data_IF_572388270732
#
_entry.id   IF_572388270732
#
_cell.length_a   1.000
_cell.length_b   1.000
_cell.length_c   1.000
_cell.angle_alpha   90.00
_cell.angle_beta   90.00
_cell.angle_gamma   90.00
#
_symmetry.space_group_name_H-M   'P 1'
#
loop_
_entity.id
_entity.type
_entity.pdbx_description
1 polymer ?
#
# COMPACT_ATOMS: atom_id res chain seq x y z
N UNK A 1 -10.25 3.01 19.28
CA UNK A 1 -10.64 4.16 17.75
C UNK A 1 -11.79 3.50 17.12
N UNK A 2 -12.71 4.71 16.93
CA UNK A 2 -13.98 4.16 15.79
C UNK A 2 -13.09 4.32 14.13
N UNK A 3 -13.38 3.09 13.49
CA UNK A 3 -12.63 3.04 12.26
C UNK A 3 -13.98 2.49 11.15
N UNK A 4 -13.92 3.63 10.51
CA UNK A 4 -14.75 3.05 9.54
C UNK A 4 -14.14 2.89 7.92
N UNK A 5 -15.21 1.44 7.51
CA UNK A 5 -14.60 1.62 5.64
C UNK A 5 -15.29 2.12 5.06
N UNK A 6 -14.53 3.13 3.83
CA UNK A 6 -14.91 3.93 2.81
C UNK A 6 -14.44 3.41 1.97
N UNK A 7 -15.12 3.97 0.64
CA UNK A 7 -15.09 3.98 -0.63
C UNK A 7 -14.39 5.62 -1.05
N UNK A 8 -12.91 5.05 -1.76
CA UNK A 8 -11.95 5.96 -2.59
C UNK A 8 -12.56 6.95 -3.94
N UNK A 9 -12.72 7.58 -4.46
CA UNK A 9 -12.91 8.09 -5.73
C UNK A 9 -12.30 7.20 -7.32
N UNK A 10 -11.12 6.31 -6.64
CA UNK A 10 -10.79 5.22 -7.42
C UNK A 10 -11.85 4.05 -7.33
N UNK A 11 -12.84 4.06 -6.34
CA UNK A 11 -13.32 2.79 -6.33
C UNK A 11 -12.35 2.06 -5.31
N UNK A 12 -11.53 2.19 -4.52
CA UNK A 12 -11.14 1.26 -3.30
C UNK A 12 -11.40 2.08 -2.60
N UNK A 13 -10.89 1.05 -1.56
CA UNK A 13 -11.47 1.22 -0.09
C UNK A 13 -9.79 1.69 1.13
N UNK A 14 -10.77 2.86 1.80
CA UNK A 14 -9.79 2.67 3.30
C UNK A 14 -10.46 2.90 4.34
N UNK A 15 -9.89 2.97 5.24
CA UNK A 15 -10.11 3.32 6.65
C UNK A 15 -10.02 4.97 7.16
N UNK A 16 -11.17 5.51 7.81
CA UNK A 16 -11.83 6.66 8.25
C UNK A 16 -11.57 6.37 9.58
N UNK A 17 -10.65 7.25 10.35
CA UNK A 17 -10.39 7.16 12.00
C UNK A 17 -11.17 8.43 12.30
N UNK A 18 -12.59 8.27 12.53
CA UNK A 18 -13.19 9.31 13.43
C UNK A 18 -12.45 10.35 14.72
N UNK A 19 -11.93 9.73 15.43
CA UNK A 19 -11.26 10.61 16.70
C UNK A 19 -10.14 10.85 15.99
N UNK A 20 -9.83 10.99 15.03
CA UNK A 20 -8.21 11.68 14.41
C UNK A 20 -8.67 12.73 13.24
N UNK A 21 -9.94 12.05 12.75
CA UNK A 21 -10.48 12.81 11.25
C UNK A 21 -9.29 13.12 10.60
N UNK A 22 -9.36 11.68 10.76
CA UNK A 22 -7.85 11.03 9.42
C UNK A 22 -8.55 9.76 8.46
N UNK A 23 -8.15 9.80 7.47
CA UNK A 23 -7.81 8.26 6.67
C UNK A 23 -6.72 7.80 6.66
N UNK A 24 -6.54 6.76 6.38
CA UNK A 24 -5.23 5.76 6.00
C UNK A 24 -4.92 6.41 4.85
N UNK A 25 -5.52 6.38 4.04
CA UNK A 25 -5.16 6.65 2.58
C UNK A 25 -6.03 7.25 1.82
N UNK A 26 -6.03 8.68 0.71
CA UNK A 26 -6.68 10.07 0.39
C UNK A 26 -7.65 9.24 0.32
N UNK A 27 -8.88 9.89 0.05
CA UNK A 27 -10.05 9.99 -0.10
C UNK A 27 -10.23 10.14 -1.99
N UNK A 28 -9.43 10.67 -2.11
CA UNK A 28 -9.22 10.92 -3.39
C UNK A 28 -8.45 9.65 -4.38
N UNK A 29 -7.96 8.61 -3.64
CA UNK A 29 -7.95 7.34 -4.26
C UNK A 29 -7.06 6.84 -3.66
N UNK A 30 -7.04 5.48 -3.07
CA UNK A 30 -5.82 4.94 -2.02
C UNK A 30 -4.77 4.53 -3.33
N UNK A 31 -5.26 3.89 -4.51
CA UNK A 31 -4.57 3.00 -4.91
C UNK A 31 -3.79 4.02 -6.11
N UNK A 32 -4.36 4.88 -6.60
CA UNK A 32 -3.71 5.81 -7.43
C UNK A 32 -2.65 6.65 -6.33
N UNK A 33 -3.02 6.97 -5.13
CA UNK A 33 -2.30 7.95 -4.15
C UNK A 33 -1.04 6.73 -3.92
N UNK A 34 -1.03 5.55 -3.70
CA UNK A 34 -0.05 4.63 -3.56
C UNK A 34 1.26 4.63 -4.48
N UNK A 35 0.28 4.06 -5.71
CA UNK A 35 1.30 4.20 -7.04
C UNK A 35 1.99 5.44 -7.57
N UNK A 36 1.27 6.21 -7.52
CA UNK A 36 1.84 8.08 -7.68
C UNK A 36 3.19 8.23 -6.59
N UNK A 37 2.86 7.81 -5.27
CA UNK A 37 3.04 8.94 -4.43
C UNK A 37 4.66 7.49 -4.06
N UNK A 38 3.98 6.29 -3.76
CA UNK A 38 5.29 5.58 -3.44
C UNK A 38 6.07 4.79 -4.11
N UNK A 39 5.66 4.05 -4.93
CA UNK A 39 6.13 3.34 -6.73
C UNK A 39 6.78 4.20 -7.21
N UNK A 40 5.96 5.28 -8.36
CA UNK A 40 6.24 5.56 -8.99
C UNK A 40 7.96 6.74 -8.37
N UNK A 41 7.26 7.35 -7.31
CA UNK A 41 8.32 8.74 -7.32
C UNK A 41 9.44 8.34 -5.68
N UNK A 42 9.17 6.58 -5.30
CA UNK A 42 10.25 5.77 -4.80
C UNK A 42 10.91 4.87 -4.96
N UNK A 43 9.70 3.65 -5.00
CA UNK A 43 10.25 2.49 -5.72
C UNK A 43 11.08 1.90 -7.00
N UNK A 44 9.88 2.48 -7.48
CA UNK A 44 10.54 2.84 -9.34
C UNK A 44 11.60 3.39 -9.43
N UNK A 45 12.02 4.23 -9.13
CA UNK A 45 13.21 5.65 -8.72
C UNK A 45 14.72 4.94 -7.67
N UNK A 46 14.33 3.98 -7.60
CA UNK A 46 15.58 3.37 -6.42
C UNK A 46 15.91 2.07 -7.59
N UNK A 47 14.92 1.36 -8.20
CA UNK A 47 14.99 0.08 -9.13
C UNK A 47 15.91 0.55 -10.26
N UNK A 48 15.26 1.63 -10.78
CA UNK A 48 16.21 2.42 -12.23
C UNK A 48 17.66 2.89 -11.66
N UNK A 49 17.96 3.36 -10.51
CA UNK A 49 19.05 4.06 -9.88
C UNK A 49 19.69 2.80 -9.45
N UNK A 50 19.44 1.64 -9.41
CA UNK A 50 20.44 0.60 -8.64
C UNK A 50 20.73 -0.41 -9.32
N UNK A 51 22.28 -1.19 -9.31
CA UNK A 51 22.69 -2.17 -10.09
C UNK A 51 22.46 -3.43 -9.37
N UNK A 52 22.15 -3.16 -7.81
CA UNK A 52 21.85 -4.56 -7.35
C UNK A 52 20.24 -5.01 -7.04
N UNK A 53 19.54 -5.78 -7.47
CA UNK A 53 18.45 -6.22 -7.40
C UNK A 53 18.13 -6.61 -6.19
N UNK A 54 18.53 -5.67 -4.97
CA UNK A 54 17.82 -5.94 -3.58
C UNK A 54 17.17 -4.91 -3.00
N UNK A 55 16.15 -5.09 -2.45
CA UNK A 55 15.74 -3.77 -1.31
C UNK A 55 15.47 -3.92 0.00
N UNK A 56 16.00 -2.98 0.82
CA UNK A 56 15.54 -3.21 2.43
C UNK A 56 14.63 -1.96 2.64
N UNK A 57 13.04 -2.05 2.66
CA UNK A 57 12.20 -1.26 3.10
C UNK A 57 11.70 -1.54 4.57
N UNK A 58 11.63 0.08 5.24
CA UNK A 58 11.20 0.15 6.19
C UNK A 58 9.78 1.27 6.19
N UNK A 59 9.02 0.65 6.69
CA UNK A 59 7.12 1.24 6.65
C UNK A 59 7.05 1.75 7.82
N UNK A 60 6.87 3.09 8.39
CA UNK A 60 6.12 3.44 9.83
C UNK A 60 4.92 3.92 9.41
N UNK A 61 3.84 2.97 10.01
CA UNK A 61 2.34 3.01 10.05
C UNK A 61 2.28 2.07 9.29
N UNK A 62 2.50 0.55 9.33
CA UNK A 62 2.06 0.01 7.91
C UNK A 62 0.59 0.11 7.56
N UNK A 63 -0.29 0.42 8.81
CA UNK A 63 -2.08 0.20 8.27
C UNK A 63 -2.48 -0.61 7.81
N UNK A 64 -3.35 -0.45 6.63
CA UNK A 64 -3.82 -1.11 5.86
C UNK A 64 -2.91 -2.08 4.64
N UNK A 65 -1.60 -2.14 4.77
CA UNK A 65 -0.54 -3.39 3.97
C UNK A 65 -0.62 -2.63 2.48
N UNK A 66 -1.34 -1.69 2.47
CA UNK A 66 -1.40 -1.18 0.40
C UNK A 66 0.16 -1.25 -0.10
N UNK A 67 1.20 -0.33 0.94
CA UNK A 67 2.40 -0.01 0.49
C UNK A 67 3.16 -1.51 -0.23
N UNK A 68 3.43 -2.34 1.11
CA UNK A 68 3.54 -3.54 1.10
C UNK A 68 3.26 -4.41 0.28
N UNK A 69 1.94 -4.84 0.07
CA UNK A 69 1.28 -5.59 -1.84
C UNK A 69 1.62 -5.04 -2.53
N UNK A 70 1.69 -3.51 -2.92
CA UNK A 70 2.08 -3.33 -4.28
C UNK A 70 3.51 -3.59 -4.32
N UNK A 71 4.50 -3.44 -3.45
CA UNK A 71 5.73 -3.55 -3.45
C UNK A 71 5.95 -4.95 -3.46
N UNK A 72 5.13 -6.18 -3.25
CA UNK A 72 5.50 -7.40 -3.33
C UNK A 72 5.86 -7.39 -5.08
N UNK A 73 4.26 -7.14 -5.68
CA UNK A 73 3.78 -7.38 -6.86
C UNK A 73 4.87 -6.69 -8.00
N UNK A 74 5.23 -5.36 -7.58
CA UNK A 74 6.30 -4.61 -8.50
C UNK A 74 7.66 -5.32 -8.24
N UNK A 75 8.24 -5.86 -7.19
CA UNK A 75 9.98 -6.15 -7.07
C UNK A 75 9.76 -7.81 -7.96
N UNK A 76 8.25 -8.41 -7.60
CA UNK A 76 8.05 -9.60 -8.63
C UNK A 76 8.29 -9.52 -10.25
N UNK A 77 7.45 -8.68 -10.57
CA UNK A 77 7.45 -8.19 -12.14
C UNK A 77 8.88 -7.42 -12.21
N UNK A 78 9.94 -6.89 -11.72
CA UNK A 78 10.95 -6.68 -11.98
C UNK A 78 12.02 -7.47 -11.31
N UNK A 79 11.80 -8.62 -10.93
CA UNK A 79 13.02 -9.71 -10.67
C UNK A 79 13.88 -9.01 -9.69
N UNK A 80 12.81 -8.36 -8.41
CA UNK A 80 13.72 -7.89 -7.34
C UNK A 80 13.59 -8.58 -5.79
N UNK A 81 14.50 -8.84 -5.43
CA UNK A 81 14.79 -8.97 -3.87
C UNK A 81 14.49 -7.98 -2.66
N UNK A 82 13.18 -8.07 -1.94
CA UNK A 82 12.48 -7.20 -1.07
C UNK A 82 12.88 -7.85 0.27
N UNK A 83 13.10 -7.19 1.24
CA UNK A 83 13.46 -6.95 2.76
C UNK A 83 12.32 -6.03 2.84
N UNK A 84 11.46 -6.28 3.59
CA UNK A 84 10.06 -5.28 3.88
C UNK A 84 9.81 -5.60 5.53
N UNK A 85 9.80 -4.38 5.98
CA UNK A 85 9.76 -4.08 7.88
C UNK A 85 8.54 -3.16 8.00
N UNK A 86 7.58 -3.56 8.19
CA UNK A 86 6.10 -2.48 8.44
C UNK A 86 6.23 -2.74 10.15
N UNK A 87 5.51 -1.58 10.63
CA UNK A 87 6.09 -0.60 12.10
C UNK A 87 4.41 -0.32 12.30
N UNK A 88 3.91 -0.75 13.01
CA UNK A 88 2.53 -0.59 13.48
C UNK A 88 1.63 -0.30 14.81
N UNK A 89 1.74 0.91 15.66
CA UNK A 89 1.29 0.60 17.11
C UNK A 89 -0.25 0.51 16.54
N UNK A 90 -1.47 -0.33 16.36
CA UNK A 90 -2.83 0.06 15.97
C UNK A 90 -2.88 -0.96 15.05
N UNK A 91 -2.75 -2.12 14.53
CA UNK A 91 -3.23 -3.17 13.67
C UNK A 91 -4.24 -2.71 13.53
N UNK A 92 -4.56 -3.10 12.19
CA UNK A 92 -5.99 -2.97 11.46
C UNK A 92 -6.08 -4.74 11.61
N UNK A 93 -7.39 -4.72 12.08
CA UNK A 93 -7.38 -6.41 12.29
C UNK A 93 -8.13 -7.45 11.34
N UNK A 94 -7.73 -8.56 11.15
CA UNK A 94 -8.47 -9.25 9.83
C UNK A 94 -9.63 -9.09 9.39
N UNK A 95 -10.33 -8.70 10.13
CA UNK A 95 -12.10 -8.80 9.96
C UNK A 95 -11.92 -7.21 9.00
N UNK A 96 -10.92 -5.91 9.19
CA UNK A 96 -11.32 -5.04 8.80
C UNK A 96 -10.76 -4.81 7.18
N UNK A 97 -9.15 -5.91 7.41
CA UNK A 97 -8.24 -6.18 6.26
C UNK A 97 -9.13 -6.80 5.26
N UNK A 98 -9.85 -8.47 5.38
CA UNK A 98 -11.06 -8.58 4.59
C UNK A 98 -12.16 -8.01 4.14
N UNK A 99 -12.40 -6.58 4.81
CA UNK A 99 -13.43 -5.52 3.46
C UNK A 99 -12.43 -4.57 2.94
N UNK A 100 -11.33 -5.26 2.57
CA UNK A 100 -10.52 -3.90 1.62
C UNK A 100 -10.54 -4.42 0.88
N UNK A 101 -10.24 -3.88 -0.55
CA UNK A 101 -10.64 -4.64 -2.08
C UNK A 101 -9.47 -4.62 -2.59
N UNK A 102 -8.59 -4.07 -2.13
CA UNK A 102 -7.22 -3.88 -3.14
C UNK A 102 -6.76 -4.85 -3.80
N UNK A 103 -7.13 -5.93 -3.78
CA UNK A 103 -6.94 -7.45 -5.04
C UNK A 103 -7.50 -7.13 -6.35
N UNK A 104 -8.69 -6.03 -5.89
CA UNK A 104 -9.65 -6.18 -7.29
C UNK A 104 -8.51 -4.95 -8.28
N UNK A 105 -7.61 -4.28 -7.57
CA UNK A 105 -7.23 -3.49 -8.87
C UNK A 105 -5.31 -3.95 -9.12
N UNK A 106 -4.93 -4.73 -7.87
CA UNK A 106 -3.23 -5.08 -7.84
C UNK A 106 -4.04 -6.74 -8.48
N UNK A 107 -3.99 -7.29 -8.90
CA UNK A 107 -4.42 -8.47 -9.60
C UNK A 107 -3.52 -8.89 -11.32
N UNK A 108 -3.04 -9.77 -12.02
CA UNK A 108 -2.32 -10.58 -12.57
C UNK A 108 -3.11 -10.13 -14.40
N UNK A 109 -2.83 -8.43 -14.49
CA UNK A 109 -3.57 -8.21 -15.47
C UNK A 109 -2.44 -7.91 -16.73
N UNK A 110 -1.32 -8.38 -16.37
CA UNK A 110 -0.37 -8.74 -17.14
C UNK A 110 0.30 -10.09 -17.67
N UNK A 111 -0.76 -10.95 -18.30
CA UNK A 111 -0.13 -11.50 -18.70
C UNK A 111 0.21 -11.52 -20.33
#
# INVERSE_FOLDING_TARGET
MKREIITTADGSKTIYLEDLNEYYHSKHGAIQEAYHVFVKNGLHHFIETSENKTISILELGFGTGLNAFITFWEVVKNNWTVDYIGIEAYPVSLAEVGHLNYSNFISDNQS
#
